data_IF_469576643830
#
_entry.id   IF_469576643830
#
_cell.length_a   1.000
_cell.length_b   1.000
_cell.length_c   1.000
_cell.angle_alpha   90.00
_cell.angle_beta   90.00
_cell.angle_gamma   90.00
#
_symmetry.space_group_name_H-M   'P 1'
#
loop_
_entity.id
_entity.type
_entity.pdbx_description
1 polymer ?
#
# COMPACT_ATOMS: atom_id res chain seq x y z
N UNK A 1 -11.11 -12.79 11.53
CA UNK A 1 -11.86 -11.84 10.98
C UNK A 1 -12.70 -11.56 9.91
N UNK A 2 -12.70 -12.28 8.91
CA UNK A 2 -13.98 -12.44 7.77
C UNK A 2 -15.58 -13.05 8.60
N UNK A 3 -15.01 -13.59 9.85
CA UNK A 3 -16.63 -14.03 9.94
C UNK A 3 -17.03 -12.62 11.09
N UNK A 4 -16.44 -11.76 11.95
CA UNK A 4 -16.75 -10.48 12.43
C UNK A 4 -17.73 -9.85 11.47
N UNK A 5 -16.93 -9.89 10.50
CA UNK A 5 -17.31 -9.10 9.26
C UNK A 5 -18.78 -9.39 8.45
N UNK A 6 -18.57 -10.57 8.29
CA UNK A 6 -19.79 -10.96 7.86
C UNK A 6 -20.86 -11.13 8.62
N UNK A 7 -20.88 -11.33 10.12
CA UNK A 7 -22.02 -11.31 10.80
C UNK A 7 -22.51 -10.25 11.13
N UNK A 8 -21.22 -8.83 10.97
CA UNK A 8 -21.63 -7.60 11.74
C UNK A 8 -22.86 -7.46 10.28
N UNK A 9 -22.19 -7.46 8.73
CA UNK A 9 -23.64 -7.67 8.19
C UNK A 9 -24.52 -8.17 7.89
N UNK A 10 -24.58 -9.26 8.26
CA UNK A 10 -25.51 -10.51 8.55
C UNK A 10 -26.59 -9.58 9.30
N UNK A 11 -26.43 -8.59 10.51
CA UNK A 11 -27.28 -8.30 11.77
C UNK A 11 -27.80 -6.68 11.25
N UNK A 12 -27.02 -6.49 10.47
CA UNK A 12 -27.18 -5.31 9.49
C UNK A 12 -28.48 -4.84 8.47
N UNK A 13 -28.30 -5.66 8.22
CA UNK A 13 -29.36 -6.41 7.07
C UNK A 13 -30.82 -6.67 7.54
N UNK A 14 -30.46 -7.62 8.61
CA UNK A 14 -31.74 -8.33 9.55
C UNK A 14 -32.65 -7.23 9.86
N UNK A 15 -31.43 -6.38 10.74
CA UNK A 15 -32.32 -5.07 11.48
C UNK A 15 -32.89 -4.57 10.47
N UNK A 16 -32.49 -3.81 9.23
CA UNK A 16 -33.39 -3.06 8.61
C UNK A 16 -34.59 -3.59 7.86
N UNK A 17 -34.29 -5.21 7.85
CA UNK A 17 -35.47 -5.74 7.32
C UNK A 17 -36.68 -5.74 8.23
N UNK A 18 -35.96 -5.80 9.62
CA UNK A 18 -37.05 -6.10 10.61
C UNK A 18 -38.04 -4.20 11.20
N UNK A 19 -37.06 -3.55 10.59
CA UNK A 19 -37.78 -2.14 11.27
C UNK A 19 -38.25 -1.60 9.60
N UNK A 20 -38.53 -2.37 8.49
CA UNK A 20 -38.89 -2.00 7.62
C UNK A 20 -38.49 -0.88 6.65
N UNK A 21 -37.15 -0.84 6.92
CA UNK A 21 -35.82 0.22 5.90
C UNK A 21 -34.94 -0.15 5.04
N UNK A 22 -35.93 -1.13 4.37
CA UNK A 22 -34.81 -2.43 3.55
C UNK A 22 -34.99 -0.86 2.41
N UNK A 23 -34.97 -0.24 2.15
CA UNK A 23 -34.69 0.99 1.54
C UNK A 23 -32.95 1.59 1.28
N UNK A 24 -32.82 1.83 3.10
CA UNK A 24 -31.93 2.25 3.57
C UNK A 24 -30.90 1.17 3.24
N UNK A 25 -31.04 0.56 3.67
CA UNK A 25 -30.19 -0.52 3.41
C UNK A 25 -30.04 -1.10 1.90
N UNK A 26 -30.37 -0.71 1.08
CA UNK A 26 -29.99 -0.82 -0.46
C UNK A 26 -29.38 0.10 -0.94
N UNK A 27 -29.74 1.59 -0.59
CA UNK A 27 -29.16 2.48 -0.68
C UNK A 27 -27.91 2.74 -0.25
N UNK A 28 -27.57 2.10 1.43
CA UNK A 28 -26.39 2.12 1.53
C UNK A 28 -24.96 1.61 0.90
N UNK A 29 -25.57 -0.03 0.36
CA UNK A 29 -24.41 -0.75 -0.17
C UNK A 29 -24.52 -0.69 -1.71
N UNK A 30 -25.49 0.00 -2.40
CA UNK A 30 -25.10 1.01 -3.24
C UNK A 30 -24.15 1.92 -3.33
N UNK A 31 -24.37 3.06 -2.24
CA UNK A 31 -23.55 4.32 -2.01
C UNK A 31 -21.51 3.13 -1.79
N UNK A 32 -21.82 2.60 -1.22
CA UNK A 32 -21.11 1.53 -0.75
C UNK A 32 -19.77 1.19 -2.10
N UNK A 33 -21.04 0.50 -2.81
CA UNK A 33 -20.20 0.00 -3.83
C UNK A 33 -19.94 1.34 -5.11
N UNK A 34 -20.27 2.22 -5.14
CA UNK A 34 -19.89 3.37 -5.85
C UNK A 34 -18.73 3.93 -5.39
N UNK A 35 -18.67 4.06 -3.91
CA UNK A 35 -17.03 4.56 -3.43
C UNK A 35 -16.01 3.55 -3.77
N UNK A 36 -16.46 2.39 -3.36
CA UNK A 36 -15.58 1.26 -3.90
C UNK A 36 -14.86 1.31 -5.03
N UNK A 37 -15.76 1.75 -5.89
CA UNK A 37 -15.45 1.70 -7.37
C UNK A 37 -14.42 2.50 -7.79
N UNK A 38 -14.84 3.78 -6.96
CA UNK A 38 -14.78 5.14 -7.50
C UNK A 38 -13.01 4.95 -6.74
N UNK A 39 -12.75 4.97 -5.78
CA UNK A 39 -11.49 5.01 -4.66
C UNK A 39 -10.91 3.86 -5.24
N UNK A 40 -11.38 2.77 -6.27
CA UNK A 40 -10.30 1.44 -6.61
C UNK A 40 -9.91 2.20 -8.10
N UNK A 41 -10.59 3.07 -9.38
CA UNK A 41 -9.87 3.87 -10.25
C UNK A 41 -9.32 4.73 -9.95
N UNK A 42 -9.11 5.53 -8.76
CA UNK A 42 -8.23 6.81 -8.51
C UNK A 42 -6.97 6.08 -7.98
N UNK A 43 -6.84 4.75 -7.50
CA UNK A 43 -5.79 4.12 -6.73
C UNK A 43 -4.94 3.43 -8.05
N UNK A 44 -6.16 2.45 -8.77
CA UNK A 44 -5.34 2.52 -10.19
C UNK A 44 -4.65 3.14 -11.02
N UNK A 45 -4.89 4.65 -11.43
CA UNK A 45 -4.39 5.84 -12.04
C UNK A 45 -3.18 6.03 -11.39
N UNK A 46 -3.42 6.47 -9.61
CA UNK A 46 -1.97 6.42 -8.87
C UNK A 46 -0.82 5.43 -8.66
N UNK A 47 -1.36 4.27 -8.66
CA UNK A 47 -0.83 3.28 -8.79
C UNK A 47 0.02 2.47 -9.86
N UNK A 48 -0.48 2.91 -11.10
CA UNK A 48 -0.07 2.13 -12.65
C UNK A 48 1.22 3.45 -13.01
N UNK A 49 0.81 4.76 -12.35
CA UNK A 49 1.95 5.92 -12.66
C UNK A 49 3.39 5.73 -12.26
N UNK A 50 2.94 5.42 -10.80
CA UNK A 50 4.06 5.22 -9.56
C UNK A 50 5.22 4.25 -10.10
N UNK A 51 3.89 3.12 -10.39
CA UNK A 51 4.92 2.04 -10.42
C UNK A 51 5.31 1.76 -12.08
N UNK A 52 5.03 2.46 -13.12
CA UNK A 52 5.55 2.74 -14.29
C UNK A 52 6.76 3.43 -13.97
N UNK A 53 6.71 5.17 -13.44
CA UNK A 53 7.88 6.01 -13.13
C UNK A 53 9.04 5.14 -12.46
N UNK A 54 8.78 4.27 -11.29
CA UNK A 54 9.74 3.75 -10.80
C UNK A 54 10.14 2.58 -11.77
N UNK A 55 9.92 1.74 -12.88
CA UNK A 55 10.83 0.96 -13.29
C UNK A 55 11.48 1.53 -14.37
N UNK A 56 11.47 2.62 -14.78
CA UNK A 56 12.24 3.48 -15.54
C UNK A 56 13.20 4.28 -14.92
N UNK A 57 13.02 4.65 -13.44
CA UNK A 57 13.86 4.91 -12.84
C UNK A 57 15.14 3.81 -12.08
N UNK A 58 14.43 2.20 -12.25
CA UNK A 58 15.20 1.63 -11.55
C UNK A 58 16.21 0.93 -13.21
N UNK A 59 15.41 1.16 -14.30
CA UNK A 59 16.19 1.11 -14.97
C UNK A 59 17.51 2.12 -15.86
N UNK A 60 17.32 3.46 -15.20
CA UNK A 60 18.00 4.49 -15.54
C UNK A 60 19.31 4.47 -14.48
N UNK A 61 18.96 3.43 -13.76
CA UNK A 61 19.87 3.29 -12.34
C UNK A 61 19.83 4.31 -11.16
N UNK A 62 18.60 5.11 -11.14
CA UNK A 62 18.96 5.89 -10.41
C UNK A 62 18.34 5.68 -8.85
N UNK A 63 17.66 4.80 -8.90
CA UNK A 63 17.39 3.76 -7.57
C UNK A 63 18.64 3.46 -6.94
N UNK A 64 19.71 2.91 -7.75
CA UNK A 64 20.97 2.57 -6.95
C UNK A 64 21.54 3.42 -7.00
N UNK A 65 21.60 5.11 -7.25
CA UNK A 65 22.12 5.91 -7.05
C UNK A 65 21.70 6.49 -5.60
N UNK A 66 20.29 6.90 -5.50
CA UNK A 66 20.01 7.08 -4.21
C UNK A 66 20.54 6.07 -3.41
N UNK A 67 19.84 4.87 -3.62
CA UNK A 67 20.69 3.87 -2.19
C UNK A 67 22.11 3.99 -1.78
N UNK A 68 22.60 4.17 -3.19
CA UNK A 68 24.55 4.88 -2.60
C UNK A 68 24.88 6.08 -1.91
N UNK A 69 23.39 6.92 -2.00
CA UNK A 69 23.31 8.16 -1.60
C UNK A 69 23.30 8.37 -0.55
N UNK A 70 21.72 7.26 0.23
CA UNK A 70 21.53 7.08 1.32
C UNK A 70 22.31 5.95 1.89
N UNK A 71 22.98 5.40 1.91
CA UNK A 71 24.03 4.50 2.59
C UNK A 71 24.67 4.36 3.52
N UNK A 72 25.75 6.08 3.92
CA UNK A 72 26.32 7.00 4.84
C UNK A 72 24.88 7.01 6.38
N UNK A 73 24.08 7.00 5.74
CA UNK A 73 23.02 7.89 6.39
C UNK A 73 22.44 6.04 7.36
N UNK A 74 22.03 5.02 6.40
CA UNK A 74 21.75 4.09 6.98
C UNK A 74 23.37 2.91 7.50
N UNK A 75 24.70 3.27 7.28
CA UNK A 75 25.55 2.67 8.08
C UNK A 75 25.52 3.65 9.24
N UNK A 76 25.21 4.88 9.81
CA UNK A 76 24.75 5.26 11.01
C UNK A 76 23.91 4.77 12.15
N UNK A 77 22.71 4.41 11.47
CA UNK A 77 21.22 4.02 12.13
C UNK A 77 21.90 2.35 11.77
N UNK A 78 22.53 2.08 11.43
CA UNK A 78 22.56 0.21 11.23
C UNK A 78 24.23 -0.32 11.51
N UNK A 79 24.75 0.60 12.19
CA UNK A 79 26.56 -0.01 12.69
C UNK A 79 26.68 -1.75 12.48
N UNK A 80 25.88 -1.99 13.19
CA UNK A 80 26.07 -3.80 13.39
C UNK A 80 25.86 -4.51 12.25
N UNK A 81 25.64 -4.34 10.85
CA UNK A 81 25.59 -4.65 9.65
C UNK A 81 27.24 -4.70 8.80
N UNK A 82 27.30 -5.82 8.60
CA UNK A 82 28.53 -6.15 7.88
C UNK A 82 28.39 -5.20 6.67
N UNK A 83 29.71 -4.45 6.27
CA UNK A 83 29.79 -3.69 4.91
C UNK A 83 29.63 -4.88 4.01
N UNK A 84 28.24 -4.50 3.15
CA UNK A 84 27.98 -5.53 1.72
C UNK A 84 27.24 -7.01 1.91
N UNK A 85 26.43 -6.56 3.15
CA UNK A 85 25.53 -7.50 3.52
C UNK A 85 24.62 -7.33 2.66
N UNK A 86 23.77 -8.36 2.23
CA UNK A 86 22.51 -8.53 0.69
C UNK A 86 21.40 -7.24 1.86
N UNK A 87 21.67 -7.79 2.85
CA UNK A 87 20.42 -6.77 3.90
C UNK A 87 20.41 -5.44 3.87
N UNK A 88 21.83 -4.50 3.35
CA UNK A 88 22.21 -3.20 3.34
C UNK A 88 21.23 -2.65 1.75
N UNK A 89 21.30 -3.50 0.82
CA UNK A 89 20.80 -3.16 -0.47
C UNK A 89 19.46 -2.76 -0.06
N UNK A 90 18.71 -4.02 0.34
CA UNK A 90 16.98 -4.27 0.56
C UNK A 90 16.94 -3.24 1.61
N UNK A 91 17.14 -2.73 2.32
CA UNK A 91 16.95 -1.90 3.74
C UNK A 91 16.65 -0.39 2.67
N UNK A 92 18.17 -0.32 2.39
CA UNK A 92 18.38 1.24 1.21
C UNK A 92 16.94 1.69 0.37
N UNK A 93 16.74 0.33 -0.38
CA UNK A 93 15.59 0.45 -1.38
C UNK A 93 14.17 0.60 -0.75
N UNK A 94 13.98 -0.11 0.37
CA UNK A 94 13.10 0.04 1.26
C UNK A 94 12.97 1.41 1.68
N UNK A 95 14.08 2.07 2.36
CA UNK A 95 13.67 3.69 2.22
C UNK A 95 13.46 4.47 1.15
N UNK A 96 14.36 3.94 0.19
CA UNK A 96 14.07 5.20 -1.08
C UNK A 96 12.38 5.03 -1.33
N UNK A 97 12.03 3.86 -1.47
CA UNK A 97 10.71 3.45 -1.94
C UNK A 97 10.00 4.29 -0.88
N UNK A 98 9.98 4.10 0.50
CA UNK A 98 9.23 4.83 1.69
C UNK A 98 9.18 6.80 1.28
N UNK A 99 10.52 7.01 0.96
CA UNK A 99 10.61 8.58 0.82
C UNK A 99 10.16 9.45 -0.67
N UNK A 100 9.57 8.18 -1.73
CA UNK A 100 9.46 8.51 -2.96
C UNK A 100 7.52 8.31 -2.71
N UNK A 101 7.18 7.94 -1.75
CA UNK A 101 5.96 8.22 -1.83
C UNK A 101 5.37 6.54 -1.69
N UNK A 102 5.61 5.19 -2.17
CA UNK A 102 5.85 4.24 -2.25
C UNK A 102 5.79 3.12 -1.20
N UNK A 103 5.69 3.67 -0.10
CA UNK A 103 5.18 2.63 1.37
C UNK A 103 4.94 1.32 0.81
N UNK A 104 3.67 1.28 0.04
CA UNK A 104 3.23 -0.22 -0.42
C UNK A 104 4.04 -0.73 -1.13
N UNK A 105 5.05 -0.36 -1.80
CA UNK A 105 5.78 -1.49 -2.69
C UNK A 105 7.16 -1.46 -1.43
N UNK A 106 7.47 -0.61 -0.23
CA UNK A 106 8.56 -0.70 0.39
C UNK A 106 8.41 -1.90 0.98
N UNK A 107 7.40 -2.45 1.38
CA UNK A 107 7.15 -3.93 2.24
C UNK A 107 7.87 -5.11 1.56
N UNK A 108 7.88 -5.31 0.61
CA UNK A 108 8.33 -6.39 -0.35
C UNK A 108 9.77 -6.01 -0.79
N UNK A 109 10.38 -5.10 -1.34
CA UNK A 109 11.88 -4.96 -1.56
C UNK A 109 12.60 -5.25 -0.20
N UNK A 110 12.10 -5.30 1.05
CA UNK A 110 13.05 -4.98 2.82
C UNK A 110 12.72 -6.58 3.27
N UNK A 111 12.10 -7.45 2.70
CA UNK A 111 11.78 -9.16 2.76
C UNK A 111 12.77 -9.91 2.18
#
# INVERSE_FOLDING_TARGET
MNYLWGGMLIIGIVYGVLTGNTQGVTDAVLESAKEAVTLGISMLGIVSFWTGLMEVAGEAGVIGGLTKAIAPFMRFLFPKIPKGHRAFDSLSANFVANILGLGWAATPAGL
#
